data_IF_998330553080
#
_entry.id   IF_998330553080
#
_cell.length_a   1.000
_cell.length_b   1.000
_cell.length_c   1.000
_cell.angle_alpha   90.00
_cell.angle_beta   90.00
_cell.angle_gamma   90.00
#
_symmetry.space_group_name_H-M   'P 1'
#
loop_
_entity.id
_entity.type
_entity.pdbx_description
1 polymer ?
#
# COMPACT_ATOMS: atom_id res chain seq x y z
N UNK A 1 -7.06 -13.71 -11.70
CA UNK A 1 -6.27 -14.00 -12.50
C UNK A 1 -5.49 -12.97 -12.36
N UNK A 2 -4.02 -12.83 -11.51
CA UNK A 2 -3.72 -11.53 -11.87
C UNK A 2 -2.98 -11.39 -13.24
N UNK A 3 -3.21 -9.99 -14.25
CA UNK A 3 -2.07 -10.19 -15.68
C UNK A 3 -1.18 -9.73 -14.93
N UNK A 4 -0.17 -11.22 -15.23
CA UNK A 4 1.04 -11.05 -14.83
C UNK A 4 2.28 -10.77 -15.81
N UNK A 5 2.51 -9.27 -15.95
CA UNK A 5 2.97 -8.80 -16.83
C UNK A 5 5.04 -9.07 -16.66
N UNK A 6 5.30 -10.26 -17.14
CA UNK A 6 6.47 -10.71 -17.51
C UNK A 6 7.25 -9.80 -18.48
N UNK A 7 8.54 -9.63 -17.80
CA UNK A 7 9.24 -8.38 -18.41
C UNK A 7 10.43 -9.50 -19.02
N UNK A 8 10.46 -9.76 -20.29
CA UNK A 8 11.66 -10.07 -21.19
C UNK A 8 12.81 -9.15 -21.47
N UNK A 9 13.98 -9.97 -21.53
CA UNK A 9 15.31 -8.60 -21.87
C UNK A 9 16.47 -8.64 -21.29
N UNK A 10 17.58 -8.41 -21.26
CA UNK A 10 18.77 -8.04 -20.89
C UNK A 10 18.36 -7.84 -19.83
N UNK A 11 18.50 -8.24 -18.24
CA UNK A 11 18.68 -6.83 -17.04
C UNK A 11 19.58 -8.00 -15.67
N UNK A 12 19.35 -6.92 -14.91
CA UNK A 12 20.49 -7.82 -13.51
C UNK A 12 19.67 -7.53 -12.66
N UNK A 13 19.99 -8.53 -11.28
CA UNK A 13 19.37 -8.78 -10.20
C UNK A 13 20.53 -8.27 -8.62
N UNK A 14 20.61 -7.08 -8.16
CA UNK A 14 21.41 -7.03 -7.14
C UNK A 14 21.32 -6.56 -6.14
N UNK A 15 21.82 -6.76 -4.95
CA UNK A 15 21.06 -5.90 -3.46
C UNK A 15 20.74 -4.48 -3.20
N UNK A 16 20.01 -4.45 -2.92
CA UNK A 16 19.77 -2.58 -2.16
C UNK A 16 20.98 -2.43 -1.88
N UNK A 17 21.02 -1.20 -1.68
CA UNK A 17 22.31 -0.68 -0.81
C UNK A 17 21.54 -0.49 0.64
N UNK A 18 22.75 -1.34 1.46
CA UNK A 18 23.04 -1.38 2.86
C UNK A 18 22.48 -2.43 3.69
N UNK A 19 22.29 -3.25 2.70
CA UNK A 19 22.80 -4.45 2.80
C UNK A 19 23.60 -5.38 2.79
N UNK A 20 23.63 -6.27 3.54
CA UNK A 20 25.12 -7.08 3.61
C UNK A 20 24.85 -8.20 2.65
N UNK A 21 23.86 -9.22 2.55
CA UNK A 21 23.07 -10.29 2.08
C UNK A 21 21.83 -10.40 2.11
N UNK A 22 21.32 -11.43 1.15
CA UNK A 22 20.38 -12.04 0.85
C UNK A 22 20.31 -13.24 0.57
N UNK A 23 19.17 -14.09 0.99
CA UNK A 23 18.53 -15.51 0.27
C UNK A 23 18.01 -15.28 -0.98
N UNK A 24 18.46 -15.92 -2.19
CA UNK A 24 17.98 -16.30 -3.14
C UNK A 24 17.48 -17.60 -2.80
N UNK A 25 16.26 -17.94 -3.32
CA UNK A 25 15.01 -19.12 -2.87
C UNK A 25 14.67 -20.18 -4.62
N UNK A 26 14.48 -21.20 -4.31
CA UNK A 26 13.97 -21.94 -5.52
C UNK A 26 12.37 -21.43 -5.29
N UNK A 27 11.95 -21.44 -4.23
CA UNK A 27 10.37 -20.97 -4.05
C UNK A 27 10.37 -19.92 -3.35
N UNK A 28 8.94 -18.84 -3.37
CA UNK A 28 8.68 -17.88 -2.42
C UNK A 28 7.94 -18.48 -1.16
N UNK A 29 7.36 -19.87 -1.52
CA UNK A 29 6.22 -20.58 -0.46
C UNK A 29 7.09 -20.97 1.21
N UNK A 30 8.43 -20.93 0.92
CA UNK A 30 9.33 -21.55 2.18
C UNK A 30 10.10 -20.32 2.67
N UNK A 31 9.97 -20.00 3.97
CA UNK A 31 11.03 -19.44 4.61
C UNK A 31 12.96 -20.12 4.22
N UNK A 32 13.74 -18.74 4.11
CA UNK A 32 14.96 -19.70 3.65
C UNK A 32 15.33 -20.51 4.98
N UNK A 33 15.09 -20.45 6.02
CA UNK A 33 15.25 -21.33 7.32
C UNK A 33 14.86 -22.50 7.16
N UNK A 34 13.49 -22.80 6.40
CA UNK A 34 13.17 -24.32 6.20
C UNK A 34 13.64 -25.09 5.07
N UNK A 35 14.33 -24.36 4.07
CA UNK A 35 15.01 -25.04 2.90
C UNK A 35 16.29 -25.75 3.41
N UNK A 36 16.35 -27.24 3.68
CA UNK A 36 17.10 -27.86 3.84
C UNK A 36 18.24 -28.62 3.04
N UNK A 37 18.03 -28.29 1.71
CA UNK A 37 18.76 -28.83 0.74
C UNK A 37 19.66 -27.52 0.07
N UNK A 38 20.57 -27.71 0.34
CA UNK A 38 21.77 -26.35 -0.04
C UNK A 38 21.32 -25.95 -1.41
N UNK A 39 20.82 -26.93 -2.20
CA UNK A 39 20.86 -26.57 -3.54
C UNK A 39 19.79 -26.13 -4.03
N UNK A 40 19.10 -25.48 -3.42
CA UNK A 40 17.73 -25.25 -3.31
C UNK A 40 17.42 -23.48 -2.54
N UNK A 41 18.94 -23.67 -2.43
CA UNK A 41 18.72 -21.89 -1.89
C UNK A 41 20.15 -21.27 -2.65
N UNK A 42 20.44 -20.44 -2.18
CA UNK A 42 22.03 -19.63 -2.09
C UNK A 42 22.17 -18.25 -2.17
N UNK A 43 23.17 -17.91 -1.17
CA UNK A 43 23.24 -16.05 -0.87
C UNK A 43 23.70 -15.40 -2.41
N UNK A 44 23.15 -14.43 -2.11
CA UNK A 44 23.64 -13.09 -3.05
C UNK A 44 24.30 -12.12 -1.98
N UNK A 45 25.59 -12.09 -2.16
CA UNK A 45 25.80 -10.71 -1.09
C UNK A 45 26.84 -9.85 -2.46
N UNK A 46 27.15 -8.61 -1.50
CA UNK A 46 28.40 -7.78 -2.44
C UNK A 46 28.87 -7.96 -2.81
N UNK A 47 29.69 -7.98 -3.94
CA UNK A 47 29.56 -7.02 -5.17
C UNK A 47 28.73 -7.95 -6.16
N UNK A 48 27.97 -8.77 -5.73
CA UNK A 48 27.56 -9.55 -6.59
C UNK A 48 26.69 -9.56 -7.54
N UNK A 49 26.42 -9.56 -8.86
CA UNK A 49 25.36 -9.29 -9.68
C UNK A 49 24.88 -10.88 -10.91
N UNK A 50 23.82 -10.70 -10.61
CA UNK A 50 22.74 -12.26 -11.07
C UNK A 50 22.24 -11.00 -12.41
N UNK A 51 22.90 -11.61 -13.67
CA UNK A 51 22.59 -11.59 -15.00
C UNK A 51 21.16 -12.27 -15.60
N UNK A 52 19.68 -11.67 -15.52
CA UNK A 52 18.18 -12.56 -15.58
C UNK A 52 17.79 -12.25 -17.28
N UNK A 53 17.44 -13.23 -17.87
CA UNK A 53 16.63 -13.38 -19.37
C UNK A 53 15.38 -12.57 -19.28
N UNK A 54 14.37 -12.82 -17.86
CA UNK A 54 13.63 -12.74 -17.61
C UNK A 54 12.90 -12.48 -16.07
N UNK A 55 11.98 -11.52 -15.57
CA UNK A 55 11.39 -11.42 -14.42
C UNK A 55 9.63 -11.26 -14.63
N UNK A 56 9.28 -11.81 -13.23
CA UNK A 56 7.78 -11.70 -12.91
C UNK A 56 7.99 -11.04 -11.42
N UNK A 57 6.36 -10.41 -11.04
CA UNK A 57 6.47 -10.12 -9.90
C UNK A 57 5.38 -10.66 -9.23
N UNK A 58 6.08 -12.00 -8.41
CA UNK A 58 4.94 -13.10 -7.46
C UNK A 58 4.88 -12.44 -6.30
N UNK A 59 3.89 -12.27 -5.77
CA UNK A 59 3.59 -11.52 -4.46
C UNK A 59 4.67 -10.51 -3.86
N UNK A 60 5.49 -10.63 -3.17
CA UNK A 60 6.32 -10.46 -2.27
C UNK A 60 8.03 -10.57 -3.15
N UNK A 61 8.04 -11.38 -3.80
CA UNK A 61 9.27 -12.11 -4.73
C UNK A 61 8.90 -11.35 -6.04
N UNK A 62 10.56 -10.88 -6.50
CA UNK A 62 10.95 -11.56 -7.99
C UNK A 62 10.91 -13.14 -8.24
N UNK A 63 10.03 -12.93 -9.38
CA UNK A 63 10.37 -14.79 -9.87
C UNK A 63 11.52 -14.04 -11.13
N UNK A 64 12.32 -14.77 -11.49
CA UNK A 64 13.19 -14.36 -12.54
C UNK A 64 13.98 -15.76 -12.90
N UNK A 65 14.60 -15.71 -14.53
CA UNK A 65 15.38 -16.48 -15.33
C UNK A 65 16.89 -16.16 -14.69
N UNK A 66 18.02 -16.49 -14.32
CA UNK A 66 19.25 -16.48 -14.69
C UNK A 66 19.99 -16.45 -16.06
N UNK A 67 20.85 -16.03 -16.49
CA UNK A 67 21.33 -16.37 -17.77
C UNK A 67 22.29 -17.63 -17.77
N UNK A 68 23.09 -18.01 -16.43
CA UNK A 68 23.35 -18.84 -16.08
C UNK A 68 23.15 -19.78 -15.07
N UNK A 69 22.87 -21.39 -14.83
CA UNK A 69 22.06 -21.73 -13.84
C UNK A 69 23.03 -21.69 -13.00
N UNK A 70 22.15 -21.34 -11.82
CA UNK A 70 23.44 -21.89 -10.06
C UNK A 70 22.26 -23.42 -9.91
N UNK A 71 23.23 -24.35 -9.44
CA UNK A 71 23.08 -25.05 -8.93
C UNK A 71 21.72 -26.17 -10.23
N UNK A 72 22.06 -26.29 -11.68
CA UNK A 72 21.53 -26.48 -12.53
C UNK A 72 20.06 -25.90 -12.52
N UNK A 73 19.81 -25.01 -11.77
CA UNK A 73 18.64 -24.25 -11.85
C UNK A 73 18.21 -22.58 -12.63
N UNK A 74 17.68 -22.54 -13.23
CA UNK A 74 17.81 -20.98 -14.03
C UNK A 74 16.90 -20.41 -13.41
N UNK A 75 15.56 -20.76 -12.78
CA UNK A 75 14.39 -20.31 -12.25
C UNK A 75 14.69 -19.99 -10.39
N UNK A 76 14.85 -18.92 -10.54
CA UNK A 76 14.78 -18.21 -8.98
C UNK A 76 13.64 -17.59 -8.36
N UNK A 77 13.80 -17.31 -7.05
CA UNK A 77 12.68 -16.17 -6.26
C UNK A 77 13.71 -14.85 -5.18
N UNK A 78 13.81 -13.57 -5.63
CA UNK A 78 14.30 -12.96 -4.65
C UNK A 78 13.16 -12.26 -3.82
N UNK A 79 13.25 -11.62 -2.52
CA UNK A 79 12.50 -10.76 -1.62
C UNK A 79 12.78 -10.09 -2.38
N UNK A 80 11.56 -9.00 -2.79
CA UNK A 80 11.36 -7.58 -3.66
C UNK A 80 12.03 -6.31 -2.68
N UNK A 81 12.36 -6.25 -1.24
CA UNK A 81 13.14 -5.77 -0.21
C UNK A 81 14.03 -5.91 -0.38
N UNK A 82 14.70 -6.57 -0.55
CA UNK A 82 16.36 -7.02 -0.47
C UNK A 82 16.96 -6.83 -1.79
N UNK A 83 16.14 -6.92 -2.92
CA UNK A 83 17.26 -7.12 -4.74
C UNK A 83 16.39 -5.89 -5.19
N UNK A 84 17.51 -4.68 -6.18
CA UNK A 84 16.78 -4.09 -7.36
C UNK A 84 16.88 -4.96 -8.33
N UNK A 85 16.28 -4.57 -9.55
CA UNK A 85 16.48 -5.15 -10.94
C UNK A 85 16.85 -3.86 -11.68
N UNK A 86 17.81 -4.45 -12.91
CA UNK A 86 18.11 -2.94 -13.45
C UNK A 86 18.27 -3.52 -15.10
N UNK A 87 18.11 -2.35 -16.03
CA UNK A 87 18.02 -2.72 -16.55
C UNK A 87 19.49 -2.58 -17.92
N UNK A 88 19.76 -3.00 -19.44
CA UNK A 88 20.89 -3.19 -19.49
C UNK A 88 21.59 -1.33 -19.95
N UNK A 89 20.77 -0.48 -19.44
CA UNK A 89 21.56 1.07 -19.36
C UNK A 89 21.91 0.81 -17.78
N UNK A 90 21.86 0.41 -17.17
CA UNK A 90 21.83 0.38 -15.66
C UNK A 90 20.87 0.85 -14.76
N UNK A 91 19.58 1.45 -15.58
CA UNK A 91 18.62 2.01 -14.86
C UNK A 91 17.71 1.10 -13.86
N UNK A 92 17.21 1.57 -12.48
CA UNK A 92 16.35 0.56 -12.01
C UNK A 92 15.29 0.87 -12.72
N UNK A 93 14.51 -0.91 -13.29
CA UNK A 93 13.20 -1.40 -13.63
C UNK A 93 12.27 -0.91 -13.01
N UNK A 94 12.22 -1.43 -11.70
CA UNK A 94 11.01 -1.34 -10.71
C UNK A 94 11.50 -0.26 -9.57
N UNK A 95 10.41 0.99 -10.00
CA UNK A 95 11.34 1.70 -9.08
C UNK A 95 10.83 1.89 -7.61
N UNK A 96 10.96 1.87 -6.43
CA UNK A 96 10.82 2.07 -4.98
C UNK A 96 9.97 3.04 -4.79
N UNK A 97 9.44 3.81 -5.49
CA UNK A 97 8.31 4.87 -5.35
C UNK A 97 6.96 3.93 -6.18
N UNK A 98 6.03 4.91 -5.54
CA UNK A 98 4.69 4.68 -6.75
C UNK A 98 4.18 5.48 -5.69
N UNK A 99 3.36 6.94 -6.80
CA UNK A 99 2.44 7.49 -6.35
C UNK A 99 1.17 7.68 -7.12
N UNK A 100 0.18 7.87 -6.77
CA UNK A 100 -1.07 7.91 -7.32
C UNK A 100 -1.67 9.03 -6.87
N UNK A 101 -2.33 9.40 -7.95
CA UNK A 101 -3.21 10.94 -8.07
C UNK A 101 -4.82 10.61 -7.57
N UNK A 102 -4.85 10.33 -6.21
CA UNK A 102 -5.75 10.17 -4.84
C UNK A 102 -6.63 11.49 -4.64
N UNK A 103 -7.51 11.60 -5.00
CA UNK A 103 -7.66 12.98 -4.77
C UNK A 103 -7.59 13.19 -3.22
N UNK A 104 -7.89 14.79 -2.97
CA UNK A 104 -8.10 14.77 -1.06
C UNK A 104 -8.98 15.42 -0.98
N UNK A 105 -9.61 15.00 0.54
CA UNK A 105 -10.61 15.35 0.56
C UNK A 105 -10.55 15.45 2.49
N UNK A 106 -11.22 16.79 3.12
CA UNK A 106 -10.42 17.35 4.65
C UNK A 106 -12.21 16.84 5.03
N UNK A 107 -11.88 16.12 6.57
CA UNK A 107 -12.88 15.87 6.99
C UNK A 107 -13.72 16.95 7.74
N UNK A 108 -12.94 17.99 7.50
CA UNK A 108 -13.49 18.93 8.55
C UNK A 108 -14.34 20.02 7.35
N UNK A 109 -14.60 19.74 6.72
CA UNK A 109 -15.33 19.94 5.26
C UNK A 109 -16.47 19.69 5.66
N UNK A 110 -16.71 18.24 6.18
CA UNK A 110 -18.35 17.40 6.07
C UNK A 110 -19.24 18.20 6.94
N UNK A 111 -19.88 18.08 6.34
CA UNK A 111 -21.73 18.75 6.99
C UNK A 111 -21.82 17.69 8.18
N UNK A 112 -21.88 16.30 7.74
CA UNK A 112 -22.31 15.37 8.53
C UNK A 112 -20.89 14.59 9.46
N UNK A 113 -21.23 15.61 11.14
CA UNK A 113 -20.52 14.94 11.94
C UNK A 113 -18.93 14.95 11.84
N UNK A 114 -18.74 16.03 11.16
CA UNK A 114 -16.94 16.35 10.30
C UNK A 114 -15.84 16.03 11.55
N UNK A 115 -15.86 15.70 12.90
CA UNK A 115 -15.05 15.60 13.33
C UNK A 115 -14.78 13.64 14.39
N UNK A 116 -15.91 13.06 13.12
CA UNK A 116 -16.18 11.49 13.48
C UNK A 116 -16.31 11.23 12.06
N UNK A 117 -16.02 11.71 10.99
CA UNK A 117 -16.37 10.68 9.66
C UNK A 117 -15.07 10.31 8.88
N UNK A 118 -13.56 10.23 9.40
CA UNK A 118 -12.28 9.41 8.76
C UNK A 118 -12.73 8.95 7.93
N UNK A 119 -13.38 8.01 8.25
CA UNK A 119 -13.97 6.42 7.73
C UNK A 119 -14.32 6.91 6.44
N UNK A 120 -15.76 7.36 5.89
CA UNK A 120 -16.18 7.96 5.21
C UNK A 120 -15.25 8.89 4.06
N UNK A 121 -15.09 9.97 4.34
CA UNK A 121 -14.03 10.92 4.34
C UNK A 121 -13.16 9.74 3.19
N UNK A 122 -12.22 8.67 3.83
CA UNK A 122 -11.32 8.37 3.64
C UNK A 122 -11.85 7.31 1.95
N UNK A 123 -13.22 6.70 2.67
CA UNK A 123 -13.65 5.62 1.22
C UNK A 123 -14.11 7.11 0.28
N UNK A 124 -14.59 8.20 0.31
CA UNK A 124 -14.81 8.98 -0.86
C UNK A 124 -14.03 9.67 -1.21
N UNK A 125 -12.45 9.46 -0.98
CA UNK A 125 -11.00 9.82 -1.56
C UNK A 125 -11.24 8.85 -2.80
N UNK A 126 -11.35 7.18 -1.89
CA UNK A 126 -11.00 6.04 -2.90
C UNK A 126 -11.80 5.23 -3.68
N UNK A 127 -13.05 6.28 -4.04
CA UNK A 127 -14.28 6.22 -4.80
C UNK A 127 -14.16 7.63 -5.58
N UNK A 128 -13.98 8.38 -5.45
CA UNK A 128 -13.06 9.27 -6.44
C UNK A 128 -12.56 9.40 -7.49
N UNK A 129 -11.27 8.75 -6.81
CA UNK A 129 -9.91 7.86 -7.23
C UNK A 129 -10.48 6.89 -8.54
N UNK A 130 -11.22 6.09 -8.50
CA UNK A 130 -11.69 5.01 -8.98
C UNK A 130 -12.84 5.39 -10.36
N UNK A 131 -13.55 6.47 -9.49
CA UNK A 131 -14.93 6.97 -10.67
C UNK A 131 -14.69 8.47 -10.57
N UNK A 132 -13.84 8.93 -11.05
CA UNK A 132 -14.05 10.46 -11.27
C UNK A 132 -15.08 11.32 -11.50
N UNK A 133 -15.77 12.25 -10.87
CA UNK A 133 -16.90 12.86 -11.01
C UNK A 133 -18.27 12.57 -10.25
N UNK A 134 -17.76 11.32 -9.50
CA UNK A 134 -19.17 10.76 -8.72
C UNK A 134 -19.99 11.37 -8.08
N UNK A 135 -19.90 12.75 -7.98
CA UNK A 135 -20.80 13.91 -7.56
C UNK A 135 -21.70 14.47 -8.33
N UNK A 136 -22.01 13.75 -10.41
CA UNK A 136 -22.73 13.99 -10.71
C UNK A 136 -24.18 13.07 -10.72
N UNK A 137 -24.53 12.02 -9.92
CA UNK A 137 -25.60 11.33 -9.75
C UNK A 137 -26.14 11.54 -8.04
N UNK A 138 -25.12 12.48 -7.02
CA UNK A 138 -25.78 12.42 -5.68
C UNK A 138 -25.38 13.93 -5.26
N UNK A 139 -26.89 14.00 -5.05
CA UNK A 139 -27.10 15.65 -4.50
C UNK A 139 -26.40 15.86 -2.91
N UNK A 140 -24.72 16.75 -3.28
CA UNK A 140 -23.95 17.02 -1.83
C UNK A 140 -22.91 16.54 -1.91
N UNK A 141 -21.70 16.77 -0.78
CA UNK A 141 -20.58 16.47 -1.36
C UNK A 141 -20.69 14.68 -0.65
N UNK A 142 -19.32 14.38 -1.50
CA UNK A 142 -19.49 12.62 -1.69
C UNK A 142 -19.10 11.85 -0.17
N UNK A 143 -18.26 12.76 0.83
CA UNK A 143 -17.99 12.18 1.87
C UNK A 143 -19.70 12.44 2.94
N UNK A 144 -20.20 13.36 2.67
CA UNK A 144 -21.36 13.21 3.45
C UNK A 144 -22.29 12.33 2.50
N UNK A 145 -22.24 12.30 1.71
CA UNK A 145 -23.41 11.04 0.58
C UNK A 145 -23.35 9.68 1.38
N UNK A 146 -22.22 9.11 1.35
CA UNK A 146 -21.50 7.82 1.92
C UNK A 146 -21.74 7.67 3.70
N UNK A 147 -21.72 9.08 4.09
CA UNK A 147 -22.04 8.76 5.47
C UNK A 147 -23.50 8.69 5.76
N UNK A 148 -24.24 9.55 4.94
CA UNK A 148 -25.32 9.38 4.80
C UNK A 148 -26.32 8.66 4.89
N UNK A 149 -25.63 7.62 3.66
CA UNK A 149 -26.14 6.36 3.05
C UNK A 149 -25.22 4.78 4.28
N UNK A 150 -24.31 4.63 4.91
CA UNK A 150 -23.81 4.15 5.47
C UNK A 150 -24.91 4.04 7.17
N UNK A 151 -25.03 5.26 7.35
CA UNK A 151 -25.97 6.13 8.63
C UNK A 151 -27.60 5.32 8.61
N UNK A 152 -27.93 5.55 7.60
CA UNK A 152 -29.65 5.34 6.83
C UNK A 152 -29.75 3.90 6.74
N UNK A 153 -28.70 2.99 6.21
CA UNK A 153 -28.50 1.29 6.22
C UNK A 153 -28.57 0.31 7.50
N UNK A 154 -27.35 1.24 8.02
CA UNK A 154 -26.81 0.14 9.08
C UNK A 154 -27.23 0.82 10.56
N UNK A 155 -27.66 1.91 10.57
CA UNK A 155 -27.69 2.98 12.37
C UNK A 155 -26.81 3.83 12.52
N UNK A 156 -26.56 4.63 13.09
CA UNK A 156 -26.27 5.79 13.79
C UNK A 156 -24.60 5.73 14.32
N UNK A 157 -24.33 4.49 14.85
CA UNK A 157 -22.64 4.46 14.80
C UNK A 157 -22.12 3.13 14.14
N UNK A 158 -22.67 2.60 12.83
CA UNK A 158 -22.33 2.44 11.47
C UNK A 158 -21.02 3.18 11.13
N UNK A 159 -20.96 4.07 10.81
CA UNK A 159 -19.41 4.66 10.62
C UNK A 159 -18.28 3.93 11.12
N UNK A 160 -18.89 3.41 12.61
CA UNK A 160 -17.36 3.50 13.49
C UNK A 160 -17.23 1.73 13.42
N UNK A 161 -17.50 1.11 12.65
CA UNK A 161 -17.17 -0.38 12.07
C UNK A 161 -16.49 -0.37 10.75
N UNK A 162 -15.44 -1.17 10.64
CA UNK A 162 -14.54 -1.33 9.67
C UNK A 162 -15.19 -2.41 8.78
N UNK A 163 -16.26 -3.26 8.95
CA UNK A 163 -17.00 -3.97 7.95
C UNK A 163 -17.87 -2.74 7.11
N UNK A 164 -18.79 -1.72 7.52
CA UNK A 164 -19.25 -0.94 7.06
C UNK A 164 -18.98 -0.13 5.94
N UNK A 165 -17.05 0.41 6.48
CA UNK A 165 -16.75 0.85 5.33
C UNK A 165 -16.82 0.04 4.21
N UNK A 166 -15.87 -1.49 4.07
CA UNK A 166 -16.44 -2.60 3.03
C UNK A 166 -18.31 -2.24 2.08
N UNK A 167 -18.71 -2.53 3.42
CA UNK A 167 -20.44 -2.69 2.93
C UNK A 167 -20.47 -1.20 2.22
N UNK A 168 -20.46 0.06 2.42
CA UNK A 168 -20.18 1.31 2.11
C UNK A 168 -19.67 1.34 0.42
N UNK A 169 -18.63 0.62 0.55
CA UNK A 169 -17.36 1.15 -0.60
C UNK A 169 -17.81 0.08 -1.87
N UNK A 170 -18.71 -1.04 -1.21
CA UNK A 170 -19.08 -1.66 -2.36
C UNK A 170 -20.41 -1.24 -3.17
N UNK A 171 -21.42 -0.72 -2.43
CA UNK A 171 -22.30 0.50 -3.10
C UNK A 171 -21.74 1.41 -3.99
N UNK A 172 -20.77 1.83 -3.69
CA UNK A 172 -20.42 2.43 -5.24
C UNK A 172 -19.42 2.21 -5.97
N UNK A 173 -19.41 0.54 -6.11
CA UNK A 173 -18.45 -0.68 -6.74
C UNK A 173 -17.00 -0.04 -6.77
N UNK A 174 -16.87 0.10 -5.51
CA UNK A 174 -15.56 -0.17 -4.76
C UNK A 174 -15.64 -1.73 -4.33
N UNK A 175 -14.65 -3.05 -4.43
CA UNK A 175 -14.18 -3.63 -3.96
C UNK A 175 -13.03 -3.53 -2.35
N UNK A 176 -13.71 -3.70 -1.26
CA UNK A 176 -12.50 -3.51 -0.25
C UNK A 176 -12.12 -5.09 0.64
N UNK A 177 -11.00 -5.34 0.81
CA UNK A 177 -10.72 -6.32 1.30
C UNK A 177 -10.14 -6.01 2.61
N UNK A 178 -10.89 -6.32 3.58
CA UNK A 178 -9.94 -5.91 5.46
C UNK A 178 -9.55 -6.67 5.80
N UNK A 179 -8.43 -6.62 6.31
CA UNK A 179 -7.14 -7.17 7.21
C UNK A 179 -7.00 -6.38 8.74
N UNK A 180 -6.73 -7.15 9.85
CA UNK A 180 -6.05 -6.36 10.98
C UNK A 180 -4.83 -6.75 10.67
N UNK A 181 -4.04 -7.26 9.82
CA UNK A 181 -2.64 -7.91 10.09
C UNK A 181 -1.98 -7.60 8.49
N UNK A 182 -2.28 -7.07 7.31
CA UNK A 182 -1.67 -6.28 6.43
C UNK A 182 -0.30 -5.96 6.18
N UNK A 183 0.86 -6.43 6.10
CA UNK A 183 1.91 -6.03 5.96
C UNK A 183 1.80 -5.04 4.80
N UNK A 184 3.32 -4.28 5.40
CA UNK A 184 3.70 -2.95 4.34
C UNK A 184 4.18 -3.78 3.32
N UNK A 185 4.72 -4.69 2.71
CA UNK A 185 5.24 -4.92 1.90
C UNK A 185 3.74 -5.58 1.14
N UNK A 186 2.76 -6.14 1.62
CA UNK A 186 1.21 -5.93 0.74
C UNK A 186 0.62 -4.73 0.64
N UNK A 187 0.88 -3.87 1.04
CA UNK A 187 0.30 -2.70 1.12
C UNK A 187 0.78 -2.07 -0.57
N UNK A 188 2.34 -2.15 -0.46
CA UNK A 188 3.17 -1.73 -1.57
C UNK A 188 2.99 -2.40 -2.71
N UNK A 189 2.84 -3.53 -2.56
CA UNK A 189 2.32 -4.52 -3.72
C UNK A 189 1.09 -4.06 -4.28
N UNK A 190 -0.35 -3.71 -3.39
CA UNK A 190 -1.50 -3.07 -4.17
C UNK A 190 -1.35 -2.13 -4.83
N UNK A 191 -0.22 -0.98 -3.88
CA UNK A 191 -0.35 0.60 -4.73
C UNK A 191 0.44 0.54 -6.22
N UNK A 192 1.31 -0.68 -6.27
CA UNK A 192 1.70 -0.88 -7.15
C UNK A 192 0.62 -0.93 -8.59
N UNK A 193 -0.16 -1.82 -7.94
CA UNK A 193 -1.67 -2.33 -9.08
C UNK A 193 -2.23 -1.06 -9.35
N UNK A 194 -1.84 0.01 -8.87
CA UNK A 194 -2.46 1.32 -9.13
C UNK A 194 -3.79 1.45 -8.19
N UNK A 195 -4.19 0.64 -7.20
CA UNK A 195 -5.10 0.71 -6.23
C UNK A 195 -4.67 1.40 -4.82
N UNK A 196 -5.39 2.44 -4.16
CA UNK A 196 -5.06 3.12 -2.99
C UNK A 196 -5.88 2.09 -1.79
N UNK A 197 -5.59 2.36 -0.67
CA UNK A 197 -5.35 1.89 0.58
C UNK A 197 -5.79 2.76 1.89
N UNK A 198 -7.25 2.11 2.25
CA UNK A 198 -7.30 3.15 4.01
C UNK A 198 -6.56 1.83 4.78
N UNK A 199 -6.01 2.81 5.65
CA UNK A 199 -5.19 2.16 6.84
C UNK A 199 -5.68 3.04 8.42
N UNK A 200 -5.68 2.37 9.00
CA UNK A 200 -5.97 2.36 10.39
C UNK A 200 -4.87 2.72 11.50
N UNK A 201 -5.12 3.52 12.45
CA UNK A 201 -3.49 3.31 13.40
C UNK A 201 -3.92 4.04 14.53
N UNK A 202 -3.23 4.49 15.44
CA UNK A 202 -2.92 4.96 16.85
C UNK A 202 -2.56 6.44 16.73
N UNK A 203 -3.45 7.11 15.58
CA UNK A 203 -2.76 8.83 15.53
C UNK A 203 -3.50 9.42 16.42
N UNK A 204 -4.96 8.96 17.17
CA UNK A 204 -5.43 9.50 18.08
C UNK A 204 -5.65 8.83 19.18
N UNK A 205 -6.07 8.90 20.49
CA UNK A 205 -6.76 8.50 21.36
C UNK A 205 -7.81 7.06 20.63
N UNK A 206 -9.19 7.29 20.02
CA UNK A 206 -9.80 6.46 19.74
C UNK A 206 -9.55 5.80 18.18
N UNK A 207 -8.07 6.28 17.58
CA UNK A 207 -7.77 5.55 16.17
C UNK A 207 -8.69 6.76 15.54
N UNK A 208 -7.95 6.39 13.91
CA UNK A 208 -8.06 7.24 12.95
C UNK A 208 -7.80 6.59 12.09
N UNK A 209 -8.02 7.27 11.04
CA UNK A 209 -8.01 6.47 9.53
C UNK A 209 -7.71 7.25 8.17
N UNK A 210 -6.35 6.90 7.58
CA UNK A 210 -6.32 7.56 6.62
C UNK A 210 -6.11 6.82 5.00
N UNK A 211 -5.84 7.68 3.98
CA UNK A 211 -5.45 6.42 2.66
C UNK A 211 -3.87 7.04 2.68
N UNK A 212 -3.52 5.64 2.35
CA UNK A 212 -2.10 5.45 1.37
C UNK A 212 -2.38 5.54 0.16
N UNK A 213 -1.49 6.39 -0.37
CA UNK A 213 -1.74 7.03 -2.05
C UNK A 213 -0.73 6.50 -2.60
N UNK A 214 0.38 6.20 -1.45
CA UNK A 214 1.84 5.91 -2.30
C UNK A 214 3.09 5.79 -1.52
N UNK A 215 4.15 4.96 -2.05
CA UNK A 215 5.01 5.02 -1.19
C UNK A 215 6.96 5.29 -1.53
N UNK A 216 8.17 5.24 -1.35
CA UNK A 216 9.20 5.13 -1.57
C UNK A 216 9.99 4.92 -0.44
N UNK A 217 11.08 4.74 -0.90
CA UNK A 217 12.20 4.11 -0.02
C UNK A 217 11.80 4.82 1.73
N UNK A 218 11.49 5.56 1.88
CA UNK A 218 11.51 5.97 3.26
C UNK A 218 10.09 6.14 3.82
N UNK A 219 8.95 6.16 3.42
CA UNK A 219 7.61 5.73 3.94
C UNK A 219 6.47 5.86 2.87
N UNK A 220 5.64 6.28 3.20
CA UNK A 220 4.20 6.33 2.79
C UNK A 220 3.56 7.62 2.15
N UNK A 221 3.35 7.42 1.03
CA UNK A 221 2.31 8.72 1.06
C UNK A 221 1.25 8.82 0.96
N UNK A 222 0.81 9.82 1.76
CA UNK A 222 -0.60 9.55 2.33
C UNK A 222 -1.10 10.99 2.19
N UNK A 223 -3.12 10.82 2.16
CA UNK A 223 -3.81 11.70 2.50
C UNK A 223 -4.35 11.42 3.68
N UNK A 224 -3.98 12.50 4.86
CA UNK A 224 -4.79 12.31 5.81
C UNK A 224 -5.94 13.55 6.29
N UNK A 225 -7.34 12.77 5.93
CA UNK A 225 -8.53 13.83 6.31
C UNK A 225 -8.67 14.66 7.31
N UNK A 226 -7.65 14.62 8.45
CA UNK A 226 -7.59 15.40 9.77
C UNK A 226 -6.68 16.53 9.56
N UNK A 227 -5.97 16.06 9.05
CA UNK A 227 -4.44 17.49 8.81
C UNK A 227 -3.17 16.39 8.91
N UNK A 228 -1.92 16.92 9.51
CA UNK A 228 -1.02 16.24 9.60
C UNK A 228 0.06 16.32 10.97
N UNK A 229 -0.13 14.93 10.92
CA UNK A 229 0.27 14.14 12.29
C UNK A 229 1.58 14.30 12.76
N UNK A 230 1.94 15.06 14.09
CA UNK A 230 3.16 15.04 14.67
C UNK A 230 3.10 14.55 15.94
N UNK A 231 4.09 13.98 16.65
CA UNK A 231 4.31 13.27 17.67
C UNK A 231 3.86 14.25 19.09
N UNK A 232 3.66 14.93 19.28
CA UNK A 232 2.54 16.07 19.53
C UNK A 232 1.08 16.07 19.81
N UNK A 233 0.91 15.70 18.56
CA UNK A 233 -0.53 15.67 18.14
C UNK A 233 -0.69 16.54 16.77
N UNK A 234 -2.18 16.31 16.20
CA UNK A 234 -2.55 16.79 14.90
C UNK A 234 -2.10 18.52 14.68
N UNK A 235 -1.98 18.81 13.32
CA UNK A 235 -1.81 20.04 13.50
C UNK A 235 -2.98 19.96 11.84
N UNK A 236 -4.12 20.50 12.58
CA UNK A 236 -5.19 19.94 12.13
C UNK A 236 -5.91 20.86 10.67
N UNK A 237 -6.43 20.57 9.58
CA UNK A 237 -7.11 21.53 8.84
C UNK A 237 -7.97 22.63 9.56
N UNK A 238 -8.04 24.08 9.19
CA UNK A 238 -8.56 24.93 9.51
C UNK A 238 -9.20 25.16 8.48
N UNK A 239 -10.63 26.12 8.43
CA UNK A 239 -10.83 27.33 7.46
C UNK A 239 -10.14 27.66 6.29
N UNK A 240 -9.21 28.49 7.14
CA UNK A 240 -7.80 28.82 6.27
C UNK A 240 -7.26 28.28 5.55
N UNK A 241 -7.32 26.77 6.16
CA UNK A 241 -6.14 25.91 5.74
C UNK A 241 -7.03 24.63 5.31
N UNK A 242 -7.15 24.04 4.20
CA UNK A 242 -7.95 22.67 4.39
C UNK A 242 -7.27 21.59 3.74
N UNK A 243 -6.10 22.27 3.60
CA UNK A 243 -5.02 21.23 2.54
C UNK A 243 -3.93 20.41 3.10
N UNK A 244 -4.36 20.46 4.73
CA UNK A 244 -2.47 20.10 5.67
C UNK A 244 -2.25 18.90 5.78
N UNK A 245 -3.36 18.34 5.30
CA UNK A 245 -3.57 16.38 5.07
C UNK A 245 -2.94 15.85 3.73
N UNK A 246 -2.93 16.80 2.83
CA UNK A 246 -2.66 16.36 1.51
C UNK A 246 -1.40 15.95 1.10
N UNK A 247 -1.54 15.04 0.52
CA UNK A 247 0.08 14.85 -0.41
C UNK A 247 1.09 14.89 1.10
N UNK A 248 0.72 14.45 1.96
CA UNK A 248 2.13 13.66 2.95
C UNK A 248 2.71 12.92 3.14
N UNK A 249 3.90 12.77 3.69
CA UNK A 249 5.17 11.66 4.02
C UNK A 249 5.03 10.68 5.57
N UNK A 250 4.65 9.65 5.27
CA UNK A 250 4.95 9.14 7.06
C UNK A 250 5.85 8.16 6.94
N UNK A 251 7.06 8.10 7.38
CA UNK A 251 8.07 7.17 7.84
C UNK A 251 7.05 5.99 8.07
N UNK A 252 7.77 4.78 7.90
CA UNK A 252 7.59 3.68 7.74
C UNK A 252 7.37 3.12 9.50
N UNK A 253 9.00 4.00 10.17
CA UNK A 253 9.13 3.47 11.37
C UNK A 253 7.87 4.17 12.58
N UNK A 254 7.18 5.43 11.68
CA UNK A 254 6.55 5.64 12.55
C UNK A 254 4.76 4.89 12.18
N UNK A 255 4.26 4.49 11.08
CA UNK A 255 3.35 4.27 10.31
C UNK A 255 3.11 3.23 11.18
N UNK A 256 4.47 2.58 11.21
CA UNK A 256 4.61 0.57 12.20
C UNK A 256 4.45 1.25 13.23
N UNK A 257 4.84 1.89 13.83
CA UNK A 257 4.40 2.55 15.55
C UNK A 257 3.43 2.66 15.78
N UNK A 258 2.67 3.18 14.74
CA UNK A 258 1.43 3.91 15.67
C UNK A 258 0.41 3.09 14.94
N UNK A 259 0.65 1.55 14.40
CA UNK A 259 0.21 0.45 14.12
C UNK A 259 -0.83 0.05 15.42
N UNK A 260 -1.63 -1.02 14.99
CA UNK A 260 -2.33 -1.49 16.23
C UNK A 260 -1.27 -2.16 17.02
N UNK A 261 -0.53 -3.15 15.84
CA UNK A 261 0.64 -4.32 16.43
C UNK A 261 2.05 -3.82 16.85
N UNK A 262 2.03 -2.52 16.88
CA UNK A 262 3.26 -1.61 16.94
C UNK A 262 4.77 -2.20 15.73
N UNK A 263 4.21 -2.75 15.15
CA UNK A 263 4.91 -3.22 13.96
C UNK A 263 4.58 -2.95 12.59
N UNK A 264 5.30 -3.11 11.43
CA UNK A 264 5.01 -2.90 10.13
C UNK A 264 3.92 -3.59 9.27
N UNK A 265 3.21 -3.53 10.00
CA UNK A 265 1.59 -4.73 9.93
C UNK A 265 0.78 -3.80 10.51
N UNK A 266 -0.71 -3.75 10.37
CA UNK A 266 -1.54 -2.97 10.52
C UNK A 266 -3.27 -3.30 9.85
N UNK A 267 -4.22 -2.29 10.42
CA UNK A 267 -5.50 -2.25 9.89
C UNK A 267 -5.30 -2.06 8.49
N UNK A 268 -5.48 -2.32 7.38
CA UNK A 268 -6.01 -2.25 5.98
C UNK A 268 -7.28 -2.82 4.99
N UNK A 269 -7.81 -1.54 4.69
CA UNK A 269 -8.81 -2.16 3.45
C UNK A 269 -8.08 -1.80 2.27
N UNK A 270 -7.54 -3.29 1.25
CA UNK A 270 -7.09 -3.19 0.22
C UNK A 270 -8.17 -2.88 -0.97
N UNK A 271 -8.46 -1.38 -1.43
CA UNK A 271 -9.75 -1.55 -2.61
C UNK A 271 -9.16 -1.64 -3.55
N UNK A 272 -10.27 -2.26 -4.37
CA UNK A 272 -10.36 -2.12 -5.57
C UNK A 272 -11.03 -2.00 -6.65
N UNK A 273 -11.08 -1.25 -7.83
CA UNK A 273 -12.31 -1.12 -8.48
C UNK A 273 -12.87 -2.66 -9.31
N UNK A 274 -14.25 -2.64 -9.24
CA UNK A 274 -15.05 -3.69 -9.59
C UNK A 274 -15.07 -3.93 -11.03
#
# INVERSE_FOLDING_TARGET
>A
MVNTIVRAGNFSARLKPGLDNTTIKYSPEYQASEISDPNLKFELAEPQRLEINWFDTIEYHYKFELEEPINDRYNWYAFQDHVDIYDDEGDVIISPTRILDVPYFPQNDNIIRYLQTCNMTCAAMVVEYFYPGTNRNTPGQLEDSLTEYCVRNYGYNSIYYHHRIVDTLKHWNVKSTFSTTTRFSKIKHHLDRGNPVIYSGKFTKSGHIIVLRGYDETGFWVNDPYGEWYNWGYDRNTPNNMKKGENLHYSYNMMGALSNSGRQAGWAHLCEKM
#
